data_IF_162400282994
#
_entry.id   IF_162400282994
#
_cell.length_a   1.000
_cell.length_b   1.000
_cell.length_c   1.000
_cell.angle_alpha   90.00
_cell.angle_beta   90.00
_cell.angle_gamma   90.00
#
_symmetry.space_group_name_H-M   'P 1'
#
loop_
_entity.id
_entity.type
_entity.pdbx_description
1 polymer ?
#
# COMPACT_ATOMS: atom_id res chain seq x y z
N UNK A 1 -15.03 10.96 13.85
CA UNK A 1 -13.56 11.28 13.87
C UNK A 1 -13.37 12.22 14.02
N UNK A 2 -13.36 13.98 13.34
CA UNK A 2 -13.09 15.03 13.78
C UNK A 2 -12.73 15.17 15.48
N UNK A 3 -13.95 13.89 15.97
CA UNK A 3 -14.09 13.73 17.63
C UNK A 3 -12.87 13.14 17.93
N UNK A 4 -12.09 12.57 17.07
CA UNK A 4 -10.26 12.20 17.55
C UNK A 4 -9.46 13.12 17.88
N UNK A 5 -9.33 14.10 16.67
CA UNK A 5 -8.73 15.15 16.71
C UNK A 5 -8.52 15.91 18.15
N UNK A 6 -9.86 16.26 18.11
CA UNK A 6 -10.31 17.05 19.43
C UNK A 6 -9.96 16.48 20.66
N UNK A 7 -10.10 14.95 20.76
CA UNK A 7 -9.08 14.37 22.12
C UNK A 7 -7.91 13.78 22.54
N UNK A 8 -7.12 13.96 20.97
CA UNK A 8 -5.68 14.10 20.84
C UNK A 8 -5.34 15.48 21.00
N UNK A 9 -5.93 16.50 20.47
CA UNK A 9 -5.56 17.71 20.78
C UNK A 9 -5.82 18.77 22.88
N UNK A 10 -6.27 17.67 23.08
CA UNK A 10 -6.81 17.88 24.47
C UNK A 10 -6.16 17.04 25.21
N UNK A 11 -5.85 16.16 24.85
CA UNK A 11 -5.08 14.88 25.76
C UNK A 11 -3.81 15.48 26.86
N UNK A 12 -3.35 14.52 27.74
CA UNK A 12 -2.24 15.26 28.85
C UNK A 12 -0.90 14.20 28.70
N UNK A 13 -1.42 13.57 27.62
CA UNK A 13 0.06 13.35 27.17
C UNK A 13 1.02 13.75 26.35
N UNK A 14 2.30 13.78 26.69
CA UNK A 14 3.57 14.44 26.23
C UNK A 14 3.85 14.42 25.04
N UNK A 15 4.37 14.94 23.99
CA UNK A 15 4.17 16.54 23.97
C UNK A 15 3.13 16.94 24.09
N UNK A 16 1.92 16.92 23.54
CA UNK A 16 0.72 17.81 23.75
C UNK A 16 0.24 18.45 24.62
N UNK A 17 0.74 18.12 25.81
CA UNK A 17 0.05 19.00 26.92
C UNK A 17 1.23 19.94 26.99
N UNK A 18 2.52 19.78 27.16
CA UNK A 18 3.44 20.77 27.05
C UNK A 18 3.02 21.89 26.03
N UNK A 19 3.01 21.58 24.90
CA UNK A 19 3.02 22.75 23.48
C UNK A 19 1.65 23.86 24.36
N UNK A 20 0.18 22.75 24.49
CA UNK A 20 -0.76 23.48 24.54
C UNK A 20 -0.88 24.50 25.80
N UNK A 21 0.14 24.56 27.01
CA UNK A 21 0.10 24.98 28.00
C UNK A 21 1.00 26.53 27.91
N UNK A 22 2.21 26.01 27.39
CA UNK A 22 3.26 26.72 27.37
C UNK A 22 3.48 27.62 25.63
N UNK A 23 2.88 27.19 24.67
CA UNK A 23 2.40 27.47 23.42
C UNK A 23 1.47 28.17 22.84
N UNK A 24 0.03 27.61 23.85
CA UNK A 24 -1.19 28.25 23.22
C UNK A 24 -1.64 27.34 21.53
N UNK A 25 -0.66 26.64 21.37
CA UNK A 25 -1.44 25.59 20.46
C UNK A 25 -0.06 24.53 20.16
N UNK A 26 -0.58 23.36 19.24
CA UNK A 26 -0.32 22.00 19.17
C UNK A 26 0.56 22.21 17.62
N UNK A 27 1.71 22.54 17.06
CA UNK A 27 2.15 22.49 15.92
C UNK A 27 2.24 20.99 15.23
N UNK A 28 1.56 21.14 13.70
CA UNK A 28 1.24 20.15 13.26
C UNK A 28 2.11 18.93 12.89
N UNK A 29 3.67 19.34 12.96
CA UNK A 29 4.48 18.37 13.24
C UNK A 29 4.76 17.47 14.39
N UNK A 30 4.16 18.00 15.58
CA UNK A 30 3.96 16.84 16.75
C UNK A 30 2.41 16.25 16.67
N UNK A 31 1.21 17.04 16.53
CA UNK A 31 -0.11 16.21 16.55
C UNK A 31 0.03 15.02 15.16
N UNK A 32 1.18 15.05 13.89
CA UNK A 32 1.24 13.82 13.54
C UNK A 32 1.47 12.73 13.87
N UNK A 33 2.32 12.57 15.18
CA UNK A 33 3.26 11.92 15.74
C UNK A 33 2.59 10.72 16.56
N UNK A 34 1.57 11.16 17.09
CA UNK A 34 0.36 10.12 17.70
C UNK A 34 -1.16 9.75 16.98
N UNK A 35 -0.48 10.39 15.62
CA UNK A 35 -1.80 9.71 14.19
C UNK A 35 -1.87 8.62 13.89
N UNK A 36 -2.63 7.28 14.07
CA UNK A 36 -2.88 6.33 12.93
C UNK A 36 -2.88 6.59 11.28
N UNK A 37 -2.12 5.52 10.84
CA UNK A 37 -2.36 5.62 9.33
C UNK A 37 -3.86 6.14 8.95
N UNK A 38 -4.77 5.88 9.39
CA UNK A 38 -5.71 6.18 8.74
C UNK A 38 -6.56 7.61 8.64
N UNK A 39 -6.27 8.01 10.16
CA UNK A 39 -5.83 9.37 10.45
C UNK A 39 -5.02 10.26 9.60
N UNK A 40 -3.50 9.67 9.84
CA UNK A 40 -3.23 10.34 8.61
C UNK A 40 -3.53 11.04 7.10
N UNK A 41 -4.11 9.94 6.75
CA UNK A 41 -4.93 9.46 5.32
C UNK A 41 -5.72 10.35 5.20
N UNK A 42 -6.90 10.46 6.12
CA UNK A 42 -7.85 11.41 6.69
C UNK A 42 -7.43 12.74 6.43
N UNK A 43 -6.63 13.36 7.45
CA UNK A 43 -6.55 14.54 7.50
C UNK A 43 -5.68 15.46 6.33
N UNK A 44 -4.92 13.81 5.40
CA UNK A 44 -4.59 14.53 3.83
C UNK A 44 -6.13 15.09 2.75
N UNK A 45 -6.87 13.60 3.33
CA UNK A 45 -8.31 13.76 2.32
C UNK A 45 -8.73 15.55 2.76
N UNK A 46 -8.79 15.84 3.67
CA UNK A 46 -9.21 17.19 4.42
C UNK A 46 -8.41 18.62 4.05
N UNK A 47 -7.13 18.21 3.87
CA UNK A 47 -6.09 19.69 3.46
C UNK A 47 -6.48 20.03 2.15
N UNK A 48 -6.31 21.47 2.27
CA UNK A 48 -6.22 22.10 1.22
C UNK A 48 -6.33 21.48 -0.15
N UNK A 49 -6.58 21.99 -1.52
CA UNK A 49 -5.78 20.89 -2.89
C UNK A 49 -4.33 21.04 -3.05
N UNK A 50 -4.11 22.41 -2.89
CA UNK A 50 -2.68 22.38 -2.96
C UNK A 50 -1.82 21.99 -2.55
N UNK A 51 -2.06 21.83 -1.24
CA UNK A 51 -1.24 20.81 0.14
C UNK A 51 -1.53 19.42 -0.50
N UNK A 52 -2.76 18.65 -0.81
CA UNK A 52 -2.75 17.39 -1.39
C UNK A 52 -2.47 17.11 -2.96
N UNK A 53 -2.03 18.37 -3.61
CA UNK A 53 -0.76 18.00 -4.98
C UNK A 53 0.64 17.90 -4.63
N UNK A 54 0.83 18.99 -3.42
CA UNK A 54 2.05 19.08 -3.11
C UNK A 54 3.05 17.73 -2.67
N UNK A 55 1.92 16.68 -1.83
CA UNK A 55 1.88 15.37 -1.46
C UNK A 55 2.04 14.46 -2.11
N UNK A 56 1.27 14.25 -3.19
CA UNK A 56 1.07 13.64 -4.38
C UNK A 56 2.97 14.06 -5.06
N UNK A 57 2.85 14.88 -5.64
CA UNK A 57 4.06 15.87 -6.04
C UNK A 57 5.25 14.82 -6.03
N UNK A 58 5.59 15.01 -4.32
CA UNK A 58 6.92 14.30 -3.47
C UNK A 58 6.38 12.66 -3.44
N UNK A 59 5.43 12.69 -2.97
CA UNK A 59 5.31 10.77 -3.18
C UNK A 59 5.29 9.82 -4.10
N UNK A 60 4.77 10.88 -5.45
CA UNK A 60 5.28 10.04 -6.87
C UNK A 60 6.32 10.42 -7.64
N UNK A 61 7.07 11.12 -6.97
CA UNK A 61 8.53 12.00 -8.05
C UNK A 61 7.95 12.22 -8.66
N UNK A 62 6.69 13.12 -8.91
CA UNK A 62 6.42 13.95 -10.19
C UNK A 62 6.06 15.57 -10.13
N UNK A 63 6.21 16.32 -11.32
CA UNK A 63 6.20 18.03 -11.21
C UNK A 63 4.63 17.84 -10.71
N UNK A 64 4.62 19.22 -10.42
CA UNK A 64 2.50 19.69 -9.48
C UNK A 64 2.24 19.85 -11.12
N UNK A 65 2.97 20.42 -12.21
CA UNK A 65 2.40 20.93 -13.46
C UNK A 65 2.03 20.08 -14.01
N UNK A 66 3.19 18.44 -14.05
CA UNK A 66 2.36 17.59 -15.03
C UNK A 66 1.29 16.92 -14.55
N UNK A 67 1.30 16.53 -12.86
CA UNK A 67 0.25 16.37 -12.46
C UNK A 67 -1.42 16.87 -13.10
N UNK A 68 -1.23 18.60 -12.31
CA UNK A 68 -2.12 19.04 -12.99
C UNK A 68 -2.43 18.68 -14.56
N UNK A 69 -1.73 19.13 -15.47
CA UNK A 69 -1.92 19.03 -16.79
C UNK A 69 -2.05 17.50 -17.76
N UNK A 70 -2.22 15.97 -16.47
CA UNK A 70 -2.46 15.50 -16.88
C UNK A 70 -3.96 14.46 -16.00
N UNK A 71 -4.18 14.93 -15.00
CA UNK A 71 -5.06 14.33 -14.13
C UNK A 71 -6.11 14.03 -14.84
N UNK A 72 -6.79 14.89 -15.64
CA UNK A 72 -8.31 14.63 -16.08
C UNK A 72 -8.30 13.49 -17.09
N UNK A 73 -7.02 13.22 -17.87
CA UNK A 73 -7.08 12.09 -18.59
C UNK A 73 -6.08 10.57 -17.93
N UNK A 74 -5.69 10.97 -16.88
CA UNK A 74 -4.35 9.88 -16.47
C UNK A 74 -4.97 9.27 -15.16
N UNK A 75 -5.93 10.36 -14.19
CA UNK A 75 -6.61 9.90 -12.67
C UNK A 75 -5.76 9.86 -11.74
N UNK A 76 -4.62 10.51 -11.86
CA UNK A 76 -3.39 10.33 -11.24
C UNK A 76 -3.97 10.31 -9.65
N UNK A 77 -4.64 11.93 -9.22
CA UNK A 77 -5.13 12.01 -7.87
C UNK A 77 -5.85 10.52 -7.11
N UNK A 78 -6.44 10.09 -7.70
CA UNK A 78 -7.41 9.06 -8.00
C UNK A 78 -6.43 7.75 -7.55
N UNK A 79 -5.48 7.60 -8.54
CA UNK A 79 -5.10 6.58 -8.01
C UNK A 79 -4.08 6.49 -7.16
N UNK A 80 -3.45 7.86 -6.45
CA UNK A 80 -3.01 8.00 -4.93
C UNK A 80 -3.85 7.72 -4.31
N UNK A 81 -4.69 8.24 -3.81
CA UNK A 81 -6.52 8.03 -3.53
C UNK A 81 -6.53 6.21 -3.31
N UNK A 82 -6.75 5.45 -3.95
CA UNK A 82 -6.81 3.85 -4.09
C UNK A 82 -5.75 3.35 -3.20
N UNK A 83 -4.46 3.83 -3.33
CA UNK A 83 -3.32 3.08 -3.12
C UNK A 83 -3.41 3.29 -1.64
N UNK A 84 -3.80 4.73 -1.06
CA UNK A 84 -3.81 4.57 -0.01
C UNK A 84 -4.78 4.24 0.70
N UNK A 85 -5.97 3.93 -0.06
CA UNK A 85 -7.61 3.16 0.42
C UNK A 85 -6.97 1.55 0.77
N UNK A 86 -6.47 1.24 -0.17
CA UNK A 86 -6.03 -0.20 -0.32
C UNK A 86 -4.76 -0.73 0.98
N UNK A 87 -3.70 0.91 1.31
CA UNK A 87 -2.70 0.06 2.20
C UNK A 87 -3.56 0.30 3.15
N UNK A 88 -4.51 0.85 3.88
CA UNK A 88 -4.85 0.85 5.28
C UNK A 88 -5.94 -0.09 5.54
N UNK A 89 -6.42 -0.72 4.28
CA UNK A 89 -7.19 -1.69 4.07
C UNK A 89 -6.31 -3.14 4.53
N UNK A 90 -5.52 -3.27 4.18
CA UNK A 90 -4.61 -4.39 4.02
C UNK A 90 -3.75 -4.14 5.61
N UNK A 91 -3.47 -3.00 5.89
CA UNK A 91 -2.86 -2.61 7.18
C UNK A 91 -3.99 -3.09 8.40
N UNK A 92 -5.00 -2.64 8.52
CA UNK A 92 -6.32 -3.05 9.69
C UNK A 92 -6.33 -4.62 9.41
N UNK A 93 -6.61 -5.37 8.33
CA UNK A 93 -6.68 -6.66 7.96
C UNK A 93 -5.84 -7.40 8.79
N UNK A 94 -4.75 -7.21 8.64
CA UNK A 94 -3.23 -7.90 9.45
C UNK A 94 -3.46 -7.42 11.15
N UNK A 95 -3.72 -6.21 11.43
CA UNK A 95 -3.82 -5.91 12.77
C UNK A 95 -4.66 -6.82 13.62
N UNK A 96 -5.99 -7.26 12.21
CA UNK A 96 -7.21 -8.28 13.34
C UNK A 96 -6.73 -9.39 12.73
N UNK A 97 -5.75 -10.09 12.67
CA UNK A 97 -5.16 -11.14 12.25
C UNK A 97 -5.93 -12.18 10.86
N UNK A 98 -6.02 -10.71 10.22
CA UNK A 98 -7.54 -11.44 8.51
C UNK A 98 -5.98 -12.15 7.76
N UNK A 99 -7.04 -13.23 6.88
CA UNK A 99 -6.63 -13.34 5.75
C UNK A 99 -5.89 -13.10 4.34
N UNK A 100 -4.86 -12.93 4.36
CA UNK A 100 -3.92 -12.10 3.29
C UNK A 100 -4.06 -12.77 1.69
N UNK A 101 -3.56 -14.31 1.84
CA UNK A 101 -3.72 -14.79 0.64
C UNK A 101 -4.76 -14.90 -0.68
N UNK A 102 -6.13 -14.40 0.31
CA UNK A 102 -7.48 -14.52 -0.71
C UNK A 102 -8.21 -13.29 -0.22
N UNK A 103 -7.57 -12.24 0.44
CA UNK A 103 -8.12 -11.17 1.00
C UNK A 103 -8.41 -9.88 -0.43
N UNK A 104 -9.48 -9.75 -0.62
CA UNK A 104 -10.61 -8.73 -1.67
C UNK A 104 -10.74 -7.89 -0.80
N UNK A 105 -10.68 -6.66 -1.09
CA UNK A 105 -10.82 -4.93 -0.16
C UNK A 105 -11.79 -4.65 -1.29
N UNK A 106 -13.37 -4.94 -1.07
CA UNK A 106 -14.49 -4.44 -1.95
C UNK A 106 -15.14 -2.77 -1.77
N UNK A 107 -14.64 -2.62 -0.48
CA UNK A 107 -14.65 -0.98 -0.12
C UNK A 107 -13.50 -0.33 -0.85
N UNK A 108 -12.54 -0.55 -1.04
CA UNK A 108 -10.67 -0.09 -1.16
C UNK A 108 -10.39 -0.23 -2.35
N UNK A 109 -11.34 -1.03 -3.40
CA UNK A 109 -10.52 -1.28 -4.24
C UNK A 109 -10.13 -0.19 -5.57
N UNK A 110 -9.04 -0.14 -6.02
CA UNK A 110 -8.23 0.08 -7.27
C UNK A 110 -9.14 0.28 -8.38
N UNK A 111 -9.65 2.20 -8.36
CA UNK A 111 -10.66 2.10 -9.74
C UNK A 111 -9.68 2.52 -10.97
N UNK A 112 -10.73 1.75 -11.84
CA UNK A 112 -9.88 2.02 -13.32
C UNK A 112 -9.26 3.66 -13.35
N UNK A 113 -7.69 3.79 -13.74
CA UNK A 113 -7.04 4.81 -13.97
C UNK A 113 -6.03 4.36 -15.36
N UNK A 114 -6.18 5.00 -16.30
CA UNK A 114 -5.37 5.22 -17.07
C UNK A 114 -3.41 5.14 -16.85
N UNK A 115 -3.53 5.54 -15.66
CA UNK A 115 -2.25 5.73 -15.18
C UNK A 115 -1.59 4.12 -14.33
N UNK A 116 -2.76 4.12 -13.28
CA UNK A 116 -2.58 2.51 -13.00
C UNK A 116 -2.35 1.10 -14.12
N UNK A 117 -3.14 1.43 -14.80
CA UNK A 117 -3.27 0.56 -15.95
C UNK A 117 -1.98 0.27 -17.14
N UNK A 118 -0.89 0.83 -16.67
CA UNK A 118 0.29 1.24 -17.84
C UNK A 118 1.12 -0.14 -17.72
N UNK A 119 1.89 -0.71 -18.64
CA UNK A 119 2.88 -1.56 -18.84
C UNK A 119 3.69 -1.38 -17.27
N UNK A 120 3.82 -0.63 -16.69
CA UNK A 120 4.63 -0.25 -15.66
C UNK A 120 4.39 -0.29 -14.32
N UNK A 121 3.12 -0.31 -13.98
CA UNK A 121 2.85 -0.60 -12.72
C UNK A 121 1.85 -2.03 -12.82
N UNK A 122 0.41 -2.13 -13.63
CA UNK A 122 -0.54 -2.91 -13.46
C UNK A 122 0.03 -3.90 -14.45
N UNK A 123 0.32 -3.48 -15.67
CA UNK A 123 0.27 -4.41 -16.78
C UNK A 123 -1.13 -5.15 -17.29
N UNK A 124 -2.37 -4.14 -17.04
CA UNK A 124 -3.49 -5.02 -17.76
C UNK A 124 -4.35 -4.12 -18.46
N UNK A 125 -5.66 -4.73 -19.49
CA UNK A 125 -6.01 -4.11 -20.12
C UNK A 125 -7.10 -3.48 -18.90
N UNK A 126 -7.90 -2.60 -19.16
CA UNK A 126 -9.02 -1.54 -18.84
C UNK A 126 -10.71 -3.28 -18.55
N UNK A 127 -10.72 -3.51 -19.87
CA UNK A 127 -12.08 -4.93 -20.11
C UNK A 127 -11.27 -5.85 -18.92
N UNK A 128 -10.01 -5.86 -18.32
CA UNK A 128 -9.67 -7.26 -17.62
C UNK A 128 -9.51 -6.86 -16.10
N UNK A 129 -9.66 -5.91 -16.19
CA UNK A 129 -9.42 -4.60 -14.75
C UNK A 129 -11.18 -5.03 -14.12
N UNK A 130 -11.77 -4.77 -15.17
CA UNK A 130 -13.54 -4.68 -14.85
C UNK A 130 -13.92 -5.88 -14.28
N UNK A 131 -13.27 -7.33 -14.45
CA UNK A 131 -13.47 -8.12 -14.18
C UNK A 131 -13.03 -9.25 -12.56
N UNK A 132 -12.62 -7.58 -11.88
CA UNK A 132 -12.09 -7.88 -10.52
C UNK A 132 -10.91 -8.43 -10.29
N UNK A 133 -10.14 -8.45 -11.24
CA UNK A 133 -8.65 -8.58 -11.49
C UNK A 133 -7.50 -7.34 -11.34
N UNK A 134 -6.90 -7.61 -10.22
CA UNK A 134 -6.03 -6.57 -9.75
C UNK A 134 -6.53 -5.11 -9.11
N UNK A 135 -7.68 -5.32 -8.72
CA UNK A 135 -8.94 -4.73 -7.79
C UNK A 135 -8.10 -3.87 -6.53
N UNK A 136 -7.68 -5.14 -5.46
CA UNK A 136 -7.49 -5.09 -4.29
C UNK A 136 -6.70 -6.61 -3.67
N UNK A 137 -6.66 -7.20 -4.89
CA UNK A 137 -5.34 -8.18 -4.17
C UNK A 137 -4.09 -7.85 -3.48
N UNK A 138 -3.48 -8.99 -2.88
CA UNK A 138 -2.37 -8.18 -2.71
C UNK A 138 -0.93 -8.19 -3.50
N UNK A 139 -1.17 -8.88 -4.95
CA UNK A 139 -0.29 -8.54 -5.93
C UNK A 139 -0.70 -6.98 -6.22
N UNK A 140 -1.97 -6.81 -6.45
CA UNK A 140 -2.25 -5.16 -6.78
C UNK A 140 -1.96 -4.26 -6.16
N UNK A 141 -1.95 -4.67 -4.44
CA UNK A 141 -1.18 -3.82 -3.32
C UNK A 141 0.30 -3.60 -4.43
N UNK A 142 0.96 -4.91 -3.94
CA UNK A 142 2.42 -4.77 -4.46
C UNK A 142 2.97 -4.04 -5.59
N UNK A 143 1.88 -4.03 -6.61
CA UNK A 143 1.91 -3.55 -7.83
C UNK A 143 1.94 -2.29 -7.66
N UNK A 144 1.06 -1.79 -7.13
CA UNK A 144 0.74 -0.24 -7.17
C UNK A 144 1.28 0.02 -6.16
N UNK A 145 1.93 -0.42 -4.89
CA UNK A 145 3.33 0.13 -4.14
C UNK A 145 4.35 0.96 -4.75
N UNK A 146 4.98 0.65 -6.17
CA UNK A 146 5.69 0.15 -6.76
C UNK A 146 5.62 1.97 -7.69
N UNK A 147 5.03 2.38 -7.41
CA UNK A 147 3.99 3.88 -7.62
C UNK A 147 5.21 5.19 -6.70
N UNK A 148 4.99 4.63 -5.55
CA UNK A 148 5.91 5.48 -4.35
C UNK A 148 6.85 5.57 -4.55
N UNK A 149 7.63 6.90 -4.60
CA UNK A 149 9.05 7.18 -4.82
C UNK A 149 9.73 7.13 -3.47
N UNK A 150 9.52 5.55 -3.07
CA UNK A 150 10.31 5.20 -1.99
C UNK A 150 10.37 3.63 -1.99
N UNK A 151 11.35 3.14 -2.40
CA UNK A 151 10.76 1.23 -2.37
C UNK A 151 11.08 0.40 -1.11
N UNK A 152 11.03 0.93 -0.05
CA UNK A 152 11.11 0.18 1.01
C UNK A 152 10.06 -0.75 0.99
N UNK A 153 8.51 -0.15 0.98
CA UNK A 153 7.51 -0.41 1.42
C UNK A 153 7.23 -1.66 0.30
N UNK A 154 7.32 -1.68 -0.83
CA UNK A 154 7.61 -2.63 -1.62
C UNK A 154 8.18 -3.63 -1.37
N UNK A 155 9.70 -3.44 -1.13
CA UNK A 155 10.72 -4.46 -0.98
C UNK A 155 10.30 -5.53 0.07
N UNK A 156 9.96 -4.59 0.92
CA UNK A 156 9.79 -5.31 2.80
C UNK A 156 8.13 -6.34 2.39
N UNK A 157 7.60 -5.78 1.80
CA UNK A 157 6.21 -6.89 1.28
C UNK A 157 6.78 -8.17 0.46
N UNK A 158 7.19 -7.32 -0.45
CA UNK A 158 7.65 -8.49 -1.61
C UNK A 158 8.85 -9.26 -1.02
N UNK A 159 9.87 -9.24 -0.22
CA UNK A 159 10.34 -9.80 0.51
C UNK A 159 10.08 -11.35 1.57
N UNK A 160 9.13 -10.48 2.26
CA UNK A 160 7.74 -11.26 3.44
C UNK A 160 7.66 -12.45 2.33
N UNK A 161 6.58 -11.76 1.48
CA UNK A 161 5.93 -12.65 0.75
C UNK A 161 6.76 -13.52 -0.09
N UNK A 162 7.80 -13.66 -0.20
CA UNK A 162 8.61 -14.13 -1.03
C UNK A 162 9.08 -15.74 0.14
N UNK A 163 9.79 -15.25 1.24
CA UNK A 163 9.83 -15.99 2.53
C UNK A 163 8.86 -17.05 3.40
N UNK A 164 8.04 -16.00 3.41
CA UNK A 164 6.83 -17.24 3.55
C UNK A 164 5.87 -18.26 2.93
N UNK A 165 5.86 -17.35 1.03
CA UNK A 165 5.65 -18.93 0.33
C UNK A 165 6.41 -19.77 0.16
N UNK A 166 7.43 -19.37 0.14
CA UNK A 166 9.12 -20.66 0.12
C UNK A 166 9.20 -21.28 0.83
N UNK A 167 9.17 -21.01 2.70
CA UNK A 167 9.01 -21.90 3.80
C UNK A 167 7.55 -22.86 3.31
N UNK A 168 6.57 -22.17 3.28
CA UNK A 168 5.31 -23.01 2.92
C UNK A 168 5.44 -23.71 2.03
N UNK A 169 5.76 -23.67 0.33
CA UNK A 169 5.53 -24.44 -0.79
C UNK A 169 6.46 -25.49 -0.73
N UNK A 170 8.02 -25.56 -0.14
CA UNK A 170 8.69 -26.86 0.36
C UNK A 170 7.80 -27.93 0.69
N UNK A 171 6.82 -27.66 1.90
CA UNK A 171 5.93 -28.73 2.34
C UNK A 171 4.64 -28.87 1.93
N UNK A 172 3.96 -28.05 1.14
CA UNK A 172 2.89 -28.54 -0.06
C UNK A 172 2.98 -27.54 -1.38
N UNK A 173 4.16 -28.60 -2.29
CA UNK A 173 4.44 -27.61 -3.66
C UNK A 173 2.81 -27.62 -4.78
N UNK A 174 1.77 -28.84 -4.40
CA UNK A 174 0.85 -28.68 -5.07
C UNK A 174 -0.07 -27.56 -4.93
N UNK A 175 0.38 -26.33 -3.82
CA UNK A 175 -0.63 -25.62 -3.82
C UNK A 175 -0.24 -23.93 -4.30
N UNK A 176 0.82 -24.13 -5.03
CA UNK A 176 1.49 -23.50 -5.66
C UNK A 176 0.54 -22.71 -6.28
N UNK A 177 0.01 -23.13 -8.04
CA UNK A 177 -0.98 -22.56 -8.77
C UNK A 177 -1.92 -21.79 -7.80
N UNK A 178 -2.72 -22.10 -7.09
CA UNK A 178 -3.69 -21.80 -6.65
C UNK A 178 -3.32 -20.56 -5.62
N UNK A 179 -2.39 -20.56 -4.88
CA UNK A 179 -1.75 -19.24 -3.96
C UNK A 179 -1.17 -18.36 -5.10
N UNK A 180 -0.75 -18.22 -6.43
CA UNK A 180 -0.52 -17.42 -6.72
C UNK A 180 -1.52 -16.58 -7.56
N UNK A 181 -2.15 -17.67 -8.27
CA UNK A 181 -3.62 -17.01 -8.70
C UNK A 181 -4.02 -15.87 -7.37
N UNK A 182 -4.87 -16.80 -6.63
CA UNK A 182 -5.58 -16.15 -5.37
C UNK A 182 -4.77 -14.71 -5.02
N UNK A 183 -3.33 -14.62 -5.10
CA UNK A 183 -2.83 -13.67 -4.83
C UNK A 183 -2.67 -12.86 -5.92
N UNK A 184 -2.70 -13.50 -7.10
CA UNK A 184 -2.67 -12.28 -8.49
C UNK A 184 -1.43 -11.79 -8.67
N UNK A 185 -0.02 -13.15 -8.00
CA UNK A 185 1.09 -12.61 -7.97
C UNK A 185 1.49 -13.35 -9.46
N UNK A 186 1.31 -13.19 -10.70
CA UNK A 186 1.77 -13.65 -11.81
C UNK A 186 2.83 -13.11 -12.52
N UNK A 187 2.65 -11.95 -12.50
CA UNK A 187 3.40 -10.62 -13.53
C UNK A 187 4.41 -9.98 -11.92
N UNK A 188 4.24 -10.82 -10.70
CA UNK A 188 5.39 -9.97 -9.95
C UNK A 188 6.65 -10.72 -10.62
N UNK A 189 7.76 -10.53 -9.34
CA UNK A 189 8.92 -10.87 -8.72
C UNK A 189 9.32 -12.45 -8.12
N UNK A 190 8.04 -12.26 -7.03
CA UNK A 190 7.70 -13.25 -6.58
C UNK A 190 7.73 -14.38 -7.14
N UNK A 191 6.94 -15.51 -7.79
CA UNK A 191 6.58 -16.66 -8.20
C UNK A 191 8.48 -17.16 -8.30
N UNK A 192 9.08 -16.15 -9.40
CA UNK A 192 10.88 -16.63 -9.38
C UNK A 192 11.49 -16.66 -8.01
N UNK A 193 11.54 -15.76 -7.64
CA UNK A 193 11.91 -15.75 -5.79
C UNK A 193 11.85 -16.62 -4.99
N UNK A 194 10.73 -17.28 -4.98
CA UNK A 194 10.24 -18.52 -4.23
C UNK A 194 11.05 -19.65 -5.00
N UNK A 195 10.71 -19.84 -6.15
CA UNK A 195 11.81 -21.15 -6.65
C UNK A 195 13.34 -21.27 -6.35
N UNK A 196 13.57 -19.58 -6.41
CA UNK A 196 15.00 -19.31 -6.50
C UNK A 196 15.53 -20.37 -4.80
N UNK A 197 14.12 -19.46 -3.87
CA UNK A 197 14.73 -19.74 -2.66
C UNK A 197 14.54 -21.41 -1.95
N UNK A 198 13.81 -22.14 -2.54
CA UNK A 198 13.25 -23.51 -2.45
C UNK A 198 14.49 -24.26 -3.18
N UNK A 199 15.03 -23.58 -4.48
CA UNK A 199 16.56 -24.69 -5.02
C UNK A 199 17.46 -24.46 -4.19
N UNK A 200 17.71 -23.02 -3.91
CA UNK A 200 18.88 -22.80 -2.79
C UNK A 200 18.84 -23.86 -1.35
N UNK A 201 17.79 -24.23 -0.77
CA UNK A 201 17.59 -24.81 0.35
C UNK A 201 17.76 -26.27 -0.03
N UNK A 202 17.74 -26.83 -0.79
CA UNK A 202 17.51 -28.02 -1.52
C UNK A 202 19.52 -28.31 -1.71
N UNK A 203 20.05 -27.84 -2.11
CA UNK A 203 21.64 -27.61 -2.17
C UNK A 203 22.34 -27.76 -0.88
N UNK A 204 21.64 -27.06 0.64
CA UNK A 204 22.23 -27.03 1.49
C UNK A 204 22.31 -27.98 2.71
N UNK A 205 21.04 -28.91 1.97
CA UNK A 205 19.99 -30.58 2.74
C UNK A 205 21.65 -31.51 2.22
N UNK A 206 21.82 -31.19 1.07
CA UNK A 206 22.63 -32.48 0.28
C UNK A 206 24.08 -32.29 0.85
N UNK A 207 24.34 -31.27 1.64
CA UNK A 207 26.22 -31.11 1.87
C UNK A 207 25.84 -31.82 3.36
N UNK A 208 24.91 -32.93 4.03
CA UNK A 208 25.26 -33.14 5.44
C UNK A 208 24.93 -34.34 5.41
#
# INVERSE_FOLDING_TARGET
MLYNFGKLLGSNDQPYKYYRENHGNIPPWIMIKNLMLGQVIYWYKLSKPKVRLDIISRMLSMDSTVIEALDETMRIRQSFGDLLDLVLDYRNLTAHGGRVYNHRASDHELHSSPFLLRKNILNISKAKHRTGYRKSSIGALILTLGIINNPDPKQTISSWIDVLLANYLQNFPQDENMLIQAMELEDTTIPKSVHTLIGGNKSDKSRL
#
